data_IF_511014240567
#
_entry.id   IF_511014240567
#
_cell.length_a   1.000
_cell.length_b   1.000
_cell.length_c   1.000
_cell.angle_alpha   90.00
_cell.angle_beta   90.00
_cell.angle_gamma   90.00
#
_symmetry.space_group_name_H-M   'P 1'
#
loop_
_entity.id
_entity.type
_entity.pdbx_description
1 polymer ?
#
# COMPACT_ATOMS: atom_id res chain seq x y z
N UNK A 1 8.64 -2.44 7.24
CA UNK A 1 8.89 -3.49 6.45
C UNK A 1 9.25 -4.83 6.38
N UNK A 2 9.87 -5.37 7.10
CA UNK A 2 10.27 -6.85 6.95
C UNK A 2 9.29 -7.57 7.83
N UNK A 3 8.73 -7.18 8.61
CA UNK A 3 7.53 -8.10 9.49
C UNK A 3 6.04 -7.82 8.34
N UNK A 4 5.54 -6.49 7.76
CA UNK A 4 5.04 -6.74 6.68
C UNK A 4 4.98 -7.62 5.49
N UNK A 5 5.94 -7.92 5.02
CA UNK A 5 6.54 -8.79 4.18
C UNK A 5 6.32 -9.97 4.64
N UNK A 6 6.60 -10.60 5.85
CA UNK A 6 6.84 -11.92 6.57
C UNK A 6 5.26 -11.69 6.61
N UNK A 7 4.58 -11.31 6.64
CA UNK A 7 2.55 -11.50 7.43
C UNK A 7 2.16 -12.04 5.55
N UNK A 8 2.76 -11.15 4.83
CA UNK A 8 2.11 -11.07 3.24
C UNK A 8 2.41 -12.40 2.92
N UNK A 9 3.67 -13.15 3.05
CA UNK A 9 4.45 -14.40 2.58
C UNK A 9 3.62 -15.30 3.23
N UNK A 10 3.49 -15.23 4.43
CA UNK A 10 3.07 -16.21 5.11
C UNK A 10 1.10 -16.84 4.96
N UNK A 11 0.95 -15.82 4.43
CA UNK A 11 -0.87 -15.55 4.06
C UNK A 11 -1.13 -16.48 2.65
N UNK A 12 -0.18 -15.96 2.07
CA UNK A 12 0.12 -16.31 0.14
C UNK A 12 0.49 -17.68 0.55
N UNK A 13 1.85 -18.27 1.19
CA UNK A 13 2.18 -19.73 1.42
C UNK A 13 0.54 -20.74 1.93
N UNK A 14 0.01 -19.97 2.84
CA UNK A 14 -0.84 -20.25 3.69
C UNK A 14 -2.09 -20.85 2.76
N UNK A 15 -2.17 -19.94 1.79
CA UNK A 15 -3.73 -20.05 0.92
C UNK A 15 -3.03 -20.65 -0.94
N UNK A 16 -2.15 -21.26 -0.72
CA UNK A 16 -1.49 -21.85 -1.66
C UNK A 16 -0.68 -21.08 -2.87
N UNK A 17 -0.54 -20.15 -2.77
CA UNK A 17 -0.21 -19.24 -4.03
C UNK A 17 1.30 -19.33 -4.05
N UNK A 18 1.73 -19.17 -5.28
CA UNK A 18 3.74 -18.91 -5.39
C UNK A 18 3.73 -17.88 -5.75
N UNK A 19 4.91 -17.50 -4.69
CA UNK A 19 5.47 -16.50 -5.32
C UNK A 19 6.41 -16.48 -6.54
N UNK A 20 6.33 -15.82 -7.10
CA UNK A 20 7.42 -15.98 -8.04
C UNK A 20 8.67 -14.80 -8.05
N UNK A 21 8.86 -14.32 -7.82
CA UNK A 21 9.84 -12.95 -7.52
C UNK A 21 9.43 -12.46 -6.12
N UNK A 22 10.15 -11.62 -5.13
CA UNK A 22 10.04 -10.40 -4.41
C UNK A 22 11.09 -9.83 -4.55
N UNK A 23 11.11 -8.45 -4.63
CA UNK A 23 11.89 -7.09 -5.02
C UNK A 23 12.16 -6.22 -3.69
N UNK A 24 13.46 -5.67 -3.30
CA UNK A 24 13.28 -4.54 -2.97
C UNK A 24 13.60 -3.45 -3.58
N UNK A 25 12.70 -2.23 -2.70
CA UNK A 25 13.44 -0.77 -3.31
C UNK A 25 14.16 -0.62 -4.40
N UNK A 26 15.16 -1.11 -3.73
CA UNK A 26 16.50 -0.68 -4.64
C UNK A 26 16.73 -1.99 -6.09
N UNK A 27 16.09 -3.18 -5.81
CA UNK A 27 16.25 -3.74 -6.90
C UNK A 27 15.25 -3.03 -7.82
N UNK A 28 13.64 -2.97 -7.67
CA UNK A 28 12.68 -2.36 -8.29
C UNK A 28 13.57 -1.16 -9.41
N UNK A 29 14.11 -0.35 -8.49
CA UNK A 29 14.07 1.03 -9.21
C UNK A 29 15.36 0.74 -10.20
N UNK A 30 16.50 -0.23 -9.87
CA UNK A 30 17.18 -1.16 -10.97
C UNK A 30 16.60 -1.52 -12.48
N UNK A 31 15.21 -2.25 -11.71
CA UNK A 31 14.66 -3.16 -12.90
C UNK A 31 13.73 -2.37 -13.66
N UNK A 32 13.34 -1.27 -13.37
CA UNK A 32 12.37 0.06 -13.91
C UNK A 32 13.48 0.22 -15.21
N UNK A 33 14.71 0.39 -15.31
CA UNK A 33 15.32 0.89 -16.15
C UNK A 33 15.76 -0.37 -17.46
N UNK A 34 15.31 -1.31 -17.22
CA UNK A 34 15.01 -2.40 -18.27
C UNK A 34 13.42 -3.02 -18.35
N UNK A 35 12.42 -2.45 -18.91
CA UNK A 35 11.25 -3.03 -18.75
C UNK A 35 11.02 -3.71 -19.28
N UNK A 36 11.64 -4.78 -20.02
CA UNK A 36 11.96 -6.11 -20.12
C UNK A 36 11.78 -7.10 -19.36
N UNK A 37 12.63 -7.13 -18.09
CA UNK A 37 12.03 -7.76 -17.23
C UNK A 37 11.10 -7.91 -16.91
N UNK A 38 10.00 -7.50 -16.55
CA UNK A 38 8.82 -7.61 -16.28
C UNK A 38 8.16 -8.27 -17.25
N UNK A 39 8.32 -8.13 -18.69
CA UNK A 39 7.35 -8.57 -19.54
C UNK A 39 8.06 -10.13 -19.90
N UNK A 40 9.60 -10.45 -19.45
CA UNK A 40 9.94 -11.60 -19.66
C UNK A 40 9.74 -12.42 -18.09
N UNK A 41 9.28 -12.20 -17.08
CA UNK A 41 8.48 -12.82 -15.62
C UNK A 41 7.51 -12.79 -15.97
N UNK A 42 6.36 -13.49 -16.29
CA UNK A 42 4.59 -12.75 -16.57
C UNK A 42 4.42 -13.35 -14.93
N UNK A 43 3.51 -12.07 -14.53
CA UNK A 43 2.73 -12.41 -13.24
C UNK A 43 1.57 -11.77 -13.17
N UNK A 44 0.18 -12.71 -12.61
CA UNK A 44 -0.76 -12.21 -12.79
C UNK A 44 -1.39 -11.15 -11.81
N UNK A 45 -0.91 -11.32 -10.54
CA UNK A 45 -1.15 -10.22 -9.55
C UNK A 45 0.57 -9.75 -8.91
N UNK A 46 0.73 -8.74 -8.79
CA UNK A 46 1.58 -7.52 -7.82
C UNK A 46 1.10 -7.23 -6.60
N UNK A 47 1.86 -7.54 -5.47
CA UNK A 47 1.46 -6.83 -3.92
C UNK A 47 2.47 -5.46 -3.82
N UNK A 48 2.01 -4.38 -3.75
CA UNK A 48 3.50 -3.73 -3.08
C UNK A 48 3.14 -3.03 -1.94
N UNK A 49 3.65 -2.68 -0.99
CA UNK A 49 3.64 -3.18 0.50
C UNK A 49 4.17 -1.55 1.00
N UNK A 50 4.20 -0.36 0.07
CA UNK A 50 4.60 1.07 0.26
C UNK A 50 3.53 1.74 -1.04
N UNK A 51 3.67 2.91 -0.58
CA UNK A 51 3.24 4.38 -1.53
C UNK A 51 4.17 3.93 -2.92
N UNK A 52 5.25 4.92 -2.33
CA UNK A 52 6.27 4.80 -3.60
C UNK A 52 6.58 4.02 -4.79
N UNK A 53 6.50 2.61 -4.41
CA UNK A 53 7.00 1.21 -5.12
C UNK A 53 5.59 0.74 -5.53
N UNK A 54 4.12 1.62 -4.51
CA UNK A 54 2.85 1.08 -5.85
C UNK A 54 2.93 2.08 -6.73
N UNK A 55 3.30 3.66 -6.69
CA UNK A 55 3.32 4.32 -7.80
C UNK A 55 4.34 3.78 -9.34
N UNK A 56 5.07 3.43 -8.63
CA UNK A 56 6.43 2.64 -9.75
C UNK A 56 5.75 1.67 -10.68
N UNK A 57 4.94 0.60 -9.58
CA UNK A 57 4.35 -0.48 -9.96
C UNK A 57 3.25 -0.30 -11.49
N UNK A 58 2.62 1.23 -10.60
CA UNK A 58 1.94 1.97 -12.05
C UNK A 58 2.04 1.91 -13.48
N UNK A 59 3.78 3.14 -13.15
CA UNK A 59 4.62 3.36 -13.78
C UNK A 59 4.83 2.04 -14.81
N UNK A 60 5.20 0.81 -14.56
CA UNK A 60 5.34 -0.17 -15.37
C UNK A 60 4.20 -0.28 -15.88
N UNK A 61 2.92 -0.73 -15.42
CA UNK A 61 1.98 -1.02 -16.44
C UNK A 61 1.62 0.26 -17.36
N UNK A 62 1.94 1.08 -17.72
CA UNK A 62 1.28 2.17 -18.05
C UNK A 62 2.86 2.79 -19.29
N UNK A 63 3.81 1.96 -18.55
CA UNK A 63 5.23 2.10 -20.29
C UNK A 63 5.12 1.18 -20.73
N UNK A 64 4.69 -0.37 -20.56
CA UNK A 64 4.50 -1.41 -21.38
C UNK A 64 3.04 -2.17 -21.63
N UNK A 65 2.21 -1.97 -22.81
CA UNK A 65 0.86 -2.92 -22.80
C UNK A 65 1.53 -4.41 -22.62
N UNK A 66 2.71 -4.33 -22.49
CA UNK A 66 2.40 -6.53 -22.27
C UNK A 66 2.16 -6.68 -21.27
N UNK A 67 2.14 -5.93 -20.26
CA UNK A 67 2.31 -5.74 -18.81
C UNK A 67 0.91 -5.65 -18.67
N UNK A 68 -0.02 -6.72 -17.72
CA UNK A 68 -1.46 -6.77 -17.29
C UNK A 68 -1.51 -7.30 -15.68
N UNK A 69 -1.06 -6.19 -14.99
CA UNK A 69 -0.64 -7.12 -13.36
C UNK A 69 -2.48 -6.82 -12.95
N UNK A 70 -2.69 -7.46 -11.76
CA UNK A 70 -3.79 -7.48 -11.45
C UNK A 70 -3.18 -6.47 -9.73
N UNK A 71 -2.71 -5.21 -9.46
CA UNK A 71 -1.97 -4.83 -9.00
C UNK A 71 -2.88 -4.18 -7.41
N UNK A 72 -2.61 -4.82 -6.65
CA UNK A 72 -2.75 -4.03 -5.40
C UNK A 72 -1.78 -3.70 -4.32
N UNK A 73 -2.04 -2.29 -4.08
CA UNK A 73 -1.02 -1.42 -3.14
C UNK A 73 -1.47 -1.16 -1.87
N UNK A 74 -0.15 -0.21 -1.49
CA UNK A 74 -0.40 0.30 -0.52
C UNK A 74 -0.65 1.86 -0.66
N UNK A 75 -0.96 2.77 -0.38
CA UNK A 75 -1.18 4.46 -0.34
C UNK A 75 -1.96 5.23 -0.02
N UNK A 76 -2.21 5.92 -0.35
CA UNK A 76 -2.91 7.49 -1.00
C UNK A 76 -3.05 8.76 -1.78
N UNK A 77 -1.79 8.48 -2.15
CA UNK A 77 -1.48 9.76 -3.11
C UNK A 77 -2.54 10.43 -4.34
N UNK A 78 -2.66 11.18 -4.70
CA UNK A 78 -4.05 11.65 -5.80
C UNK A 78 -3.50 10.79 -7.20
N UNK A 79 -2.26 10.39 -7.68
CA UNK A 79 -1.92 9.76 -8.55
C UNK A 79 -2.14 7.97 -8.26
N UNK A 80 -2.13 7.09 -7.31
CA UNK A 80 -2.68 6.07 -6.52
C UNK A 80 -4.28 6.05 -6.55
N UNK A 81 -4.86 7.21 -6.31
CA UNK A 81 -6.27 6.97 -6.23
C UNK A 81 -6.79 7.33 -7.81
N UNK A 82 -6.82 8.33 -8.81
CA UNK A 82 -6.72 8.46 -9.83
C UNK A 82 -6.70 7.26 -10.53
N UNK A 83 -5.47 6.36 -10.28
CA UNK A 83 -5.39 4.54 -11.49
C UNK A 83 -6.33 3.58 -10.29
N UNK A 84 -6.94 3.82 -9.45
CA UNK A 84 -7.74 3.17 -8.43
C UNK A 84 -9.29 2.95 -9.31
N UNK A 85 -9.28 4.85 -9.64
CA UNK A 85 -10.77 4.87 -10.47
C UNK A 85 -10.40 4.75 -11.55
N UNK A 86 -9.67 4.91 -12.22
CA UNK A 86 -9.29 3.77 -13.59
C UNK A 86 -9.55 2.88 -13.52
N UNK A 87 -9.03 2.12 -12.71
CA UNK A 87 -9.15 0.56 -12.54
C UNK A 87 -7.30 0.08 -13.00
N UNK A 88 -6.83 0.67 -13.07
CA UNK A 88 -5.39 -0.02 -13.01
C UNK A 88 -5.04 -0.60 -11.66
N UNK A 89 -5.39 0.12 -10.79
CA UNK A 89 -5.14 -0.51 -9.50
C UNK A 89 -6.44 -1.52 -8.99
N UNK A 90 -6.47 -2.62 -8.47
CA UNK A 90 -7.70 -3.30 -7.81
C UNK A 90 -7.95 -2.30 -6.77
N UNK A 91 -7.35 -2.43 -5.68
CA UNK A 91 -7.41 -2.28 -4.26
C UNK A 91 -5.80 -1.45 -3.36
N UNK A 92 -6.06 -0.67 -2.74
CA UNK A 92 -5.17 0.24 -1.77
C UNK A 92 -5.52 -0.36 -0.73
N UNK A 93 -4.45 -0.58 0.38
CA UNK A 93 -4.69 -0.43 1.97
C UNK A 93 -4.28 0.98 2.19
N UNK A 94 -4.73 1.91 2.75
CA UNK A 94 -4.88 3.27 2.62
C UNK A 94 -5.05 3.43 4.27
N UNK A 95 -3.76 4.02 5.31
CA UNK A 95 -3.98 4.09 7.18
C UNK A 95 -4.65 4.87 6.78
N UNK A 96 -5.54 5.19 8.34
CA UNK A 96 -6.05 5.98 8.71
C UNK A 96 -4.85 6.93 9.47
N UNK A 97 -4.51 7.82 8.73
CA UNK A 97 -3.06 8.79 9.23
C UNK A 97 -3.39 9.91 10.30
N UNK A 98 -4.91 10.08 10.04
CA UNK A 98 -5.61 11.14 10.83
C UNK A 98 -5.91 10.28 12.80
N UNK A 99 -6.07 9.28 12.31
CA UNK A 99 -6.36 8.28 13.55
C UNK A 99 -4.90 8.41 14.60
N UNK A 100 -3.87 7.89 13.28
CA UNK A 100 -2.07 7.55 13.49
C UNK A 100 -1.72 8.46 14.65
N UNK A 101 -1.94 10.28 13.93
CA UNK A 101 -1.41 11.26 14.33
C UNK A 101 -2.28 11.44 15.79
N UNK A 102 -3.32 11.26 16.10
CA UNK A 102 -4.19 11.43 17.08
C UNK A 102 -3.54 10.34 18.28
N UNK A 103 -3.49 9.23 17.95
CA UNK A 103 -3.41 7.95 18.61
C UNK A 103 -1.85 8.57 19.23
N UNK A 104 -0.64 9.12 18.56
CA UNK A 104 0.53 9.46 18.52
C UNK A 104 0.47 10.19 19.74
N UNK A 105 -0.43 11.50 19.94
CA UNK A 105 -0.49 12.85 20.79
C UNK A 105 -0.93 12.13 21.92
N UNK A 106 -2.02 11.38 21.76
CA UNK A 106 -2.36 10.66 23.37
C UNK A 106 -1.67 9.44 24.09
N UNK A 107 -0.76 8.81 23.22
CA UNK A 107 0.41 8.48 24.11
C UNK A 107 1.38 9.02 24.52
N UNK A 108 1.61 10.30 23.61
CA UNK A 108 2.91 11.33 24.37
C UNK A 108 2.39 11.74 25.65
N UNK A 109 1.25 12.30 25.51
CA UNK A 109 0.59 13.09 26.39
C UNK A 109 0.41 12.23 27.88
N UNK A 110 0.01 10.88 27.45
CA UNK A 110 0.09 9.94 28.53
C UNK A 110 1.18 9.71 29.74
N UNK A 111 2.28 9.51 28.07
CA UNK A 111 3.92 8.91 28.95
C UNK A 111 4.47 10.32 29.58
N UNK A 112 4.17 11.31 29.18
CA UNK A 112 4.43 12.94 29.95
C UNK A 112 4.15 12.81 31.45
N UNK A 113 2.19 12.50 31.61
CA UNK A 113 1.71 12.68 32.70
C UNK A 113 1.91 11.49 34.15
N UNK A 114 2.03 10.40 33.01
CA UNK A 114 1.98 8.77 33.91
C UNK A 114 3.44 8.73 34.46
N UNK A 115 4.73 9.03 33.99
CA UNK A 115 6.17 8.81 34.20
C UNK A 115 6.31 7.78 33.41
N UNK A 116 5.54 7.11 32.49
CA UNK A 116 5.52 5.16 31.81
C UNK A 116 6.13 5.18 30.91
N UNK A 117 7.19 4.04 30.73
CA UNK A 117 8.06 4.50 29.52
C UNK A 117 7.02 3.23 29.06
N UNK A 118 5.65 3.05 29.24
CA UNK A 118 5.60 1.70 28.69
C UNK A 118 4.91 2.09 27.20
N UNK A 119 5.97 1.90 26.45
CA UNK A 119 4.92 1.87 24.98
C UNK A 119 3.99 1.19 24.13
N UNK A 120 2.75 1.22 24.88
CA UNK A 120 1.81 0.61 24.24
C UNK A 120 1.67 0.46 22.57
N UNK A 121 1.67 -0.44 21.78
CA UNK A 121 1.72 -0.64 20.55
C UNK A 121 -0.02 -0.41 20.19
N UNK A 122 -0.04 0.85 19.71
CA UNK A 122 -1.43 1.26 18.77
C UNK A 122 -1.34 0.61 17.60
N UNK A 123 -2.42 -0.21 17.37
CA UNK A 123 -2.69 -0.80 16.42
C UNK A 123 -3.46 0.12 15.06
N UNK A 124 -2.58 0.30 13.93
CA UNK A 124 -3.30 1.18 12.95
C UNK A 124 -3.92 0.31 12.40
N UNK A 125 -5.38 1.18 11.93
CA UNK A 125 -6.77 0.48 11.25
C UNK A 125 -6.09 0.98 9.33
N UNK A 126 -6.11 0.02 9.15
CA UNK A 126 -6.49 0.28 7.39
C UNK A 126 -7.39 0.53 6.71
N UNK A 127 -7.97 1.22 5.77
CA UNK A 127 -9.41 0.75 4.73
C UNK A 127 -8.90 0.13 3.65
N UNK A 128 -9.28 -1.35 3.35
CA UNK A 128 -9.21 -1.29 1.95
C UNK A 128 -10.43 -0.73 0.93
N UNK A 129 -9.32 -0.04 -0.28
CA UNK A 129 -10.25 1.08 -1.25
C UNK A 129 -10.26 0.32 -2.04
N UNK A 130 -11.25 0.31 -2.79
CA UNK A 130 -11.56 -0.12 -4.24
C UNK A 130 -12.24 0.94 -5.20
N UNK A 131 -12.07 0.58 -6.37
CA UNK A 131 -13.41 1.65 -7.15
C UNK A 131 -14.42 1.71 -6.49
N UNK A 132 -15.61 0.37 -6.12
CA UNK A 132 -16.31 0.28 -5.81
C UNK A 132 -16.95 0.92 -4.69
N UNK A 133 -16.11 1.27 -3.63
CA UNK A 133 -15.84 1.94 -2.14
C UNK A 133 -15.26 3.55 -2.46
N UNK A 134 -14.60 3.92 -3.38
CA UNK A 134 -13.75 4.88 -3.57
C UNK A 134 -14.74 6.33 -3.22
N UNK A 135 -15.87 6.24 -3.20
CA UNK A 135 -16.77 7.77 -3.23
C UNK A 135 -17.73 7.53 -1.91
N UNK A 136 -17.49 6.21 -0.81
CA UNK A 136 -18.39 5.82 -0.11
C UNK A 136 -18.09 7.51 1.11
N UNK A 137 -18.81 7.62 1.78
CA UNK A 137 -18.79 8.92 2.57
C UNK A 137 -17.34 8.49 3.61
N UNK A 138 -17.45 7.47 4.55
CA UNK A 138 -16.42 6.84 5.27
C UNK A 138 -15.08 7.22 4.62
N UNK A 139 -14.90 6.48 3.30
CA UNK A 139 -13.48 6.32 2.77
C UNK A 139 -13.49 7.92 2.15
N UNK A 140 -14.38 8.36 1.78
CA UNK A 140 -14.18 10.42 1.33
C UNK A 140 -13.33 11.01 2.22
N UNK A 141 -13.86 10.82 3.56
CA UNK A 141 -14.00 11.38 4.49
C UNK A 141 -12.05 11.20 5.04
N UNK A 142 -11.72 10.00 4.90
CA UNK A 142 -10.29 9.19 4.84
C UNK A 142 -9.18 10.40 3.94
N UNK A 143 -9.52 9.99 2.40
CA UNK A 143 -9.12 10.25 1.41
C UNK A 143 -8.73 11.38 0.69
N UNK A 144 -10.37 12.44 1.33
CA UNK A 144 -10.24 13.85 1.16
C UNK A 144 -10.65 14.66 2.14
N UNK A 145 -10.05 14.41 2.74
CA UNK A 145 -9.70 15.74 4.49
C UNK A 145 -10.01 16.93 3.96
N UNK A 146 -11.16 17.24 4.66
CA UNK A 146 -11.62 18.60 4.02
C UNK A 146 -10.41 19.40 5.04
N UNK A 147 -9.71 20.52 4.76
CA UNK A 147 -8.94 21.51 5.32
C UNK A 147 -10.16 22.58 5.08
N UNK A 148 -10.65 22.52 6.56
CA UNK A 148 -11.40 23.39 6.99
C UNK A 148 -10.71 24.92 8.54
#
# INVERSE_FOLDING_TARGET
>A
MRQRLKSVKDKLEEAGIEISWILSEKELDKKMRNVEYFAEQPVDTVISLDNDDTEKAVDIILNDDRISWKLYGEGRSEKLIYYLDKGTIQELAVPNEYYMGYQSIVLAAQNIRYYTDKTEQAEVEFYMVSKDNLYDEEISRILFPAVR
#
